data_IF_309613184265
#
_entry.id   IF_309613184265
#
_cell.length_a   1.000
_cell.length_b   1.000
_cell.length_c   1.000
_cell.angle_alpha   90.00
_cell.angle_beta   90.00
_cell.angle_gamma   90.00
#
_symmetry.space_group_name_H-M   'P 1'
#
loop_
_entity.id
_entity.type
_entity.pdbx_description
1 polymer ?
#
# COMPACT_ATOMS: atom_id res chain seq x y z
N UNK A 1 -20.93 -14.81 -68.82
CA UNK A 1 -19.38 -14.79 -69.17
C UNK A 1 -18.28 -13.72 -68.15
N UNK A 2 -17.09 -14.35 -67.62
CA UNK A 2 -16.12 -13.20 -66.83
C UNK A 2 -16.45 -12.41 -65.71
N UNK A 3 -16.06 -12.13 -64.79
CA UNK A 3 -14.63 -13.08 -63.91
C UNK A 3 -14.57 -12.96 -62.85
N UNK A 4 -14.01 -13.80 -62.20
CA UNK A 4 -13.36 -13.83 -61.10
C UNK A 4 -12.50 -13.61 -60.93
N UNK A 5 -11.97 -12.01 -60.10
CA UNK A 5 -10.77 -11.58 -59.98
C UNK A 5 -10.71 -11.43 -58.50
N UNK A 6 -9.17 -12.78 -58.23
CA UNK A 6 -8.19 -12.92 -57.25
C UNK A 6 -8.56 -11.78 -56.03
N UNK A 7 -8.63 -12.86 -54.86
CA UNK A 7 -8.24 -12.72 -53.37
C UNK A 7 -6.67 -12.38 -53.60
N UNK A 8 -6.56 -10.95 -53.20
CA UNK A 8 -4.83 -11.03 -52.88
C UNK A 8 -4.75 -11.19 -51.33
N UNK A 9 -4.53 -12.54 -50.79
CA UNK A 9 -3.99 -12.52 -49.80
C UNK A 9 -2.48 -11.55 -49.38
N UNK A 10 -2.62 -10.60 -49.01
CA UNK A 10 -1.96 -9.86 -48.50
C UNK A 10 -1.14 -10.36 -47.12
N UNK A 11 0.15 -11.15 -47.18
CA UNK A 11 1.31 -11.91 -46.42
C UNK A 11 0.99 -10.89 -45.55
N UNK A 12 1.14 -11.49 -43.80
CA UNK A 12 1.35 -11.21 -42.80
C UNK A 12 1.92 -10.84 -42.36
N UNK A 13 2.27 -9.36 -42.79
CA UNK A 13 3.73 -9.06 -41.65
C UNK A 13 3.65 -8.63 -39.97
N UNK A 14 3.60 -10.14 -39.28
CA UNK A 14 4.20 -10.04 -38.13
C UNK A 14 5.87 -9.01 -37.93
N UNK A 15 5.50 -7.86 -37.83
CA UNK A 15 6.07 -6.73 -37.17
C UNK A 15 5.99 -7.67 -35.88
N UNK A 16 7.28 -8.47 -35.44
CA UNK A 16 7.52 -8.30 -34.08
C UNK A 16 7.55 -7.28 -33.59
N UNK A 17 6.84 -6.87 -32.95
CA UNK A 17 7.66 -5.27 -32.26
C UNK A 17 8.35 -5.62 -31.38
N UNK A 18 9.24 -6.04 -31.00
CA UNK A 18 10.57 -6.04 -29.87
C UNK A 18 10.67 -4.50 -29.80
N UNK A 19 10.24 -4.24 -28.32
CA UNK A 19 10.86 -4.28 -26.85
C UNK A 19 11.70 -3.04 -27.06
N UNK A 20 11.04 -1.54 -27.96
CA UNK A 20 11.46 -0.31 -26.77
C UNK A 20 11.41 -0.68 -25.75
N UNK A 21 11.99 0.78 -24.79
CA UNK A 21 11.15 1.10 -23.51
C UNK A 21 10.11 1.71 -24.01
N UNK A 22 8.69 1.14 -23.39
CA UNK A 22 7.61 1.82 -23.81
C UNK A 22 7.56 3.59 -23.60
N UNK A 23 6.80 4.44 -23.56
CA UNK A 23 6.83 5.61 -23.67
C UNK A 23 6.89 6.05 -21.91
N UNK A 24 7.88 6.71 -21.86
CA UNK A 24 8.30 6.94 -20.17
C UNK A 24 6.71 7.29 -19.63
N UNK A 25 6.05 7.22 -18.47
CA UNK A 25 5.05 7.57 -17.77
C UNK A 25 6.13 8.79 -16.73
N UNK A 26 5.10 9.61 -17.06
CA UNK A 26 5.40 11.07 -16.52
C UNK A 26 4.22 11.09 -15.29
N UNK A 27 5.27 11.46 -14.19
CA UNK A 27 4.42 11.54 -12.45
C UNK A 27 3.66 12.98 -12.82
N UNK A 28 2.43 12.84 -12.36
CA UNK A 28 1.92 14.21 -11.82
C UNK A 28 2.30 14.93 -11.06
N UNK A 29 2.55 16.16 -10.92
CA UNK A 29 2.62 17.06 -9.98
C UNK A 29 1.76 16.94 -8.56
N UNK A 30 0.95 16.59 -8.51
CA UNK A 30 -0.63 16.16 -8.01
C UNK A 30 -0.01 14.92 -7.05
N UNK A 31 0.15 14.95 -5.72
CA UNK A 31 0.78 13.93 -4.91
C UNK A 31 -0.15 12.40 -5.07
N UNK A 32 -1.93 12.71 -4.71
CA UNK A 32 -2.62 12.07 -4.88
C UNK A 32 -2.37 11.24 -6.22
N UNK A 33 -2.64 12.28 -7.54
CA UNK A 33 -2.10 11.47 -8.69
C UNK A 33 -1.16 11.10 -9.27
N UNK A 34 0.00 11.37 -8.42
CA UNK A 34 0.99 10.45 -8.38
C UNK A 34 1.25 9.56 -7.80
N UNK A 35 0.79 8.92 -6.45
CA UNK A 35 0.84 7.87 -5.54
C UNK A 35 -0.67 6.84 -6.33
N UNK A 36 -1.26 7.69 -7.12
CA UNK A 36 -1.98 6.27 -7.88
C UNK A 36 -1.08 5.96 -9.55
N UNK A 37 -0.66 6.81 -10.17
CA UNK A 37 0.11 6.33 -10.89
C UNK A 37 1.16 5.18 -10.59
N UNK A 38 2.21 5.32 -9.50
CA UNK A 38 3.19 4.86 -9.27
C UNK A 38 2.25 3.58 -8.15
N UNK A 39 1.12 3.64 -8.03
CA UNK A 39 0.34 2.47 -7.35
C UNK A 39 0.01 1.08 -8.51
N UNK A 40 -0.27 2.00 -9.85
CA UNK A 40 -1.16 1.34 -10.87
C UNK A 40 0.31 0.80 -11.84
N UNK A 41 1.28 1.51 -11.48
CA UNK A 41 2.29 0.80 -12.36
C UNK A 41 3.33 -0.40 -11.55
N UNK A 42 3.20 -0.09 -9.99
CA UNK A 42 3.44 -0.69 -9.48
C UNK A 42 2.64 -2.63 -9.33
N UNK A 43 0.91 -2.26 -9.26
CA UNK A 43 0.41 -3.34 -9.59
C UNK A 43 0.65 -4.50 -10.80
N UNK A 44 1.14 -3.36 -11.82
CA UNK A 44 0.85 -3.74 -13.03
C UNK A 44 2.56 -4.72 -12.92
N UNK A 45 3.49 -4.52 -12.57
CA UNK A 45 4.79 -5.12 -12.40
C UNK A 45 4.58 -6.19 -11.18
N UNK A 46 3.72 -6.21 -10.48
CA UNK A 46 3.27 -7.22 -9.34
C UNK A 46 2.85 -8.62 -10.15
N UNK A 47 1.91 -8.37 -11.48
CA UNK A 47 1.09 -8.76 -12.13
C UNK A 47 1.72 -8.86 -13.90
N UNK A 48 2.66 -8.74 -13.74
CA UNK A 48 3.41 -8.82 -15.27
C UNK A 48 3.77 -10.58 -14.80
N UNK A 49 3.99 -11.40 -15.80
CA UNK A 49 4.40 -12.85 -15.66
C UNK A 49 3.36 -13.65 -14.58
N UNK A 50 2.09 -13.37 -14.24
CA UNK A 50 1.45 -13.97 -13.24
C UNK A 50 0.36 -14.28 -14.09
N UNK A 51 -0.78 -15.93 -14.29
CA UNK A 51 -1.66 -16.01 -14.99
C UNK A 51 -2.87 -15.45 -14.33
N UNK A 52 -3.92 -15.35 -15.27
CA UNK A 52 -4.85 -15.07 -14.89
C UNK A 52 -5.54 -15.84 -13.56
N UNK A 53 -5.90 -14.72 -12.48
CA UNK A 53 -6.34 -15.63 -11.36
C UNK A 53 -5.24 -16.11 -10.42
N UNK A 54 -4.09 -15.94 -10.48
CA UNK A 54 -3.23 -15.70 -9.71
C UNK A 54 -3.90 -14.38 -8.62
N UNK A 55 -3.48 -15.01 -7.21
CA UNK A 55 -3.80 -13.48 -6.58
C UNK A 55 -2.76 -12.93 -6.05
N UNK A 56 -2.78 -11.31 -5.61
CA UNK A 56 -1.52 -10.80 -4.99
C UNK A 56 -1.19 -11.07 -3.80
N UNK A 57 -0.36 -11.21 -3.20
CA UNK A 57 0.03 -12.01 -1.62
C UNK A 57 -0.04 -10.34 -1.35
N UNK A 58 -0.13 -10.64 0.37
CA UNK A 58 -0.62 -9.80 1.18
C UNK A 58 1.10 -8.82 1.09
N UNK A 59 2.27 -9.90 1.26
CA UNK A 59 3.69 -8.93 0.98
C UNK A 59 3.35 -7.86 -0.61
N UNK A 60 3.57 -8.43 -1.39
CA UNK A 60 3.15 -7.59 -3.06
C UNK A 60 1.95 -6.81 -2.60
N UNK A 61 1.08 -6.70 -1.71
CA UNK A 61 0.26 -5.62 -1.80
C UNK A 61 0.86 -4.67 -0.85
N UNK A 62 1.09 -4.95 0.45
CA UNK A 62 1.74 -3.85 1.60
C UNK A 62 3.03 -3.58 0.34
N UNK A 63 3.97 -3.76 -0.11
CA UNK A 63 4.99 -3.39 -1.10
C UNK A 63 4.28 -2.60 -1.99
N UNK A 64 3.22 -2.88 -2.41
CA UNK A 64 2.87 -1.48 -3.08
C UNK A 64 1.97 -0.08 -2.56
N UNK A 65 1.51 -0.71 -1.31
CA UNK A 65 0.44 0.54 -0.28
C UNK A 65 1.65 1.52 -0.39
N UNK A 66 2.44 1.43 -0.19
CA UNK A 66 4.03 2.43 0.44
C UNK A 66 3.55 4.34 -0.56
N UNK A 67 3.18 3.74 -1.93
CA UNK A 67 3.02 5.04 -2.44
C UNK A 67 1.68 5.52 -1.64
N UNK A 68 0.86 5.45 -1.58
CA UNK A 68 -0.72 5.95 -1.42
C UNK A 68 -0.83 6.50 0.41
N UNK A 69 0.14 5.43 1.40
CA UNK A 69 0.28 5.72 2.20
C UNK A 69 1.30 6.85 2.64
N UNK A 70 2.52 6.93 2.07
CA UNK A 70 3.18 8.21 2.00
C UNK A 70 2.81 9.51 1.16
N UNK A 71 2.26 9.50 0.95
CA UNK A 71 1.05 10.37 -0.22
C UNK A 71 0.15 11.17 0.47
N UNK A 72 -0.38 9.69 1.04
CA UNK A 72 -1.71 10.43 2.42
C UNK A 72 -0.88 11.27 3.63
N UNK A 73 0.18 10.57 4.04
CA UNK A 73 0.93 11.39 4.98
C UNK A 73 1.36 12.57 4.80
N UNK A 74 1.68 13.22 3.15
CA UNK A 74 1.66 14.63 3.13
C UNK A 74 0.52 15.54 2.37
N UNK A 75 -0.61 14.86 2.48
CA UNK A 75 -2.02 15.73 2.56
C UNK A 75 -2.08 16.32 4.18
N UNK A 76 -2.22 17.78 4.21
CA UNK A 76 -2.57 18.69 5.13
C UNK A 76 -3.93 19.54 5.17
N UNK A 77 -5.12 19.01 6.28
CA UNK A 77 -4.69 17.59 6.78
C UNK A 77 -4.32 16.75 6.45
N UNK A 78 -3.98 15.54 7.67
CA UNK A 78 -3.80 14.54 6.96
C UNK A 78 -5.56 13.82 7.18
N UNK A 79 -5.83 12.98 6.23
CA UNK A 79 -6.77 12.45 5.98
C UNK A 79 -6.52 11.25 5.76
N UNK A 80 -7.16 9.97 6.51
CA UNK A 80 -7.04 8.65 6.17
C UNK A 80 -7.64 8.61 4.93
N UNK A 81 -8.69 8.82 4.61
CA UNK A 81 -9.58 8.76 3.20
C UNK A 81 -8.81 9.16 1.76
N UNK A 82 -7.39 9.80 1.92
CA UNK A 82 -6.90 10.08 0.70
C UNK A 82 -6.37 8.61 0.16
N UNK A 83 -6.41 7.51 0.91
CA UNK A 83 -6.04 6.28 0.72
C UNK A 83 -6.45 5.53 -0.48
N UNK A 84 -8.06 5.87 0.56
CA UNK A 84 -9.07 5.16 -0.55
C UNK A 84 -9.41 5.98 -1.98
N UNK A 85 -9.65 7.38 -1.55
CA UNK A 85 -9.42 8.08 -2.97
C UNK A 85 -7.81 7.37 -3.85
N UNK A 86 -6.99 7.24 -3.31
CA UNK A 86 -6.17 7.19 -4.55
C UNK A 86 -6.43 5.58 -5.23
N UNK A 87 -6.87 4.29 -4.08
CA UNK A 87 -7.19 3.05 -4.26
C UNK A 87 -8.08 3.45 -5.47
N UNK A 88 -8.89 3.88 -5.13
CA UNK A 88 -10.27 4.37 -6.12
C UNK A 88 -10.00 4.80 -7.46
N UNK A 89 -9.18 5.38 -7.47
CA UNK A 89 -8.88 6.22 -9.00
C UNK A 89 -7.43 5.37 -9.66
N UNK A 90 -7.14 4.86 -9.31
CA UNK A 90 -7.07 3.72 -9.96
C UNK A 90 -7.29 3.08 -11.22
N UNK A 91 -8.13 2.46 -11.15
CA UNK A 91 -8.69 1.65 -12.49
C UNK A 91 -9.45 3.30 -13.17
N UNK A 92 -9.63 4.51 -13.20
CA UNK A 92 -9.97 5.15 -13.97
C UNK A 92 -8.79 5.62 -15.22
N UNK A 93 -7.24 5.07 -14.23
CA UNK A 93 -5.78 4.95 -14.92
C UNK A 93 -5.59 3.48 -15.55
N UNK A 94 -5.70 2.71 -14.82
CA UNK A 94 -4.82 1.80 -15.56
C UNK A 94 -4.55 1.62 -17.03
N UNK A 95 -5.31 1.35 -17.96
CA UNK A 95 -5.05 1.08 -19.35
C UNK A 95 -4.33 2.14 -19.60
N UNK A 96 -4.65 3.61 -19.35
CA UNK A 96 -3.46 4.87 -19.72
C UNK A 96 -1.81 4.02 -19.29
N UNK A 97 -1.80 3.79 -17.86
CA UNK A 97 -0.62 3.28 -17.04
C UNK A 97 0.39 2.30 -18.16
N UNK A 98 -0.78 0.86 -18.20
CA UNK A 98 -0.48 -0.31 -18.81
C UNK A 98 0.06 -0.03 -20.38
N UNK A 99 -0.21 1.21 -21.21
CA UNK A 99 0.37 1.03 -22.38
C UNK A 99 2.22 1.80 -22.49
N UNK A 100 2.23 2.21 -21.62
CA UNK A 100 3.61 3.18 -21.03
C UNK A 100 4.29 2.02 -20.58
N UNK A 101 5.78 2.85 -20.29
CA UNK A 101 6.81 2.25 -19.86
C UNK A 101 7.12 2.20 -17.91
N UNK A 102 5.51 1.38 -17.73
CA UNK A 102 5.31 1.23 -15.91
C UNK A 102 6.57 0.33 -15.35
N UNK A 103 7.33 -0.49 -15.58
CA UNK A 103 8.29 -0.59 -14.94
C UNK A 103 9.43 0.30 -14.82
N UNK A 104 9.94 0.93 -15.79
CA UNK A 104 10.37 1.89 -15.39
C UNK A 104 10.71 3.35 -14.49
N UNK A 105 8.70 3.32 -14.82
CA UNK A 105 7.96 4.13 -13.88
C UNK A 105 8.55 4.01 -12.20
N UNK A 106 8.62 2.30 -12.08
CA UNK A 106 8.77 2.35 -10.59
C UNK A 106 10.24 2.93 -9.60
N UNK A 107 10.93 2.93 -10.19
CA UNK A 107 12.37 3.71 -9.65
C UNK A 107 12.03 5.42 -9.66
N UNK A 108 11.62 6.19 -10.15
CA UNK A 108 10.93 7.48 -10.16
C UNK A 108 10.18 7.78 -9.26
N UNK A 109 9.31 6.56 -9.06
CA UNK A 109 7.75 6.54 -7.83
C UNK A 109 8.63 6.10 -6.59
N UNK A 110 9.74 5.01 -6.10
CA UNK A 110 10.13 5.07 -5.06
C UNK A 110 11.33 6.35 -4.54
N UNK A 111 12.01 7.23 -5.40
CA UNK A 111 11.98 8.66 -5.91
C UNK A 111 11.27 9.35 -5.13
N UNK A 112 10.29 9.93 -5.43
CA UNK A 112 9.01 10.68 -5.21
C UNK A 112 8.58 10.50 -3.79
N UNK A 113 8.18 9.01 -3.47
CA UNK A 113 7.69 8.63 -2.33
C UNK A 113 8.74 7.85 -1.40
N UNK A 114 10.02 8.53 -1.39
CA UNK A 114 11.20 8.72 -0.38
C UNK A 114 10.36 7.60 0.80
N UNK A 115 10.97 6.47 1.42
CA UNK A 115 9.91 6.62 2.76
C UNK A 115 11.22 7.18 3.73
N UNK A 116 10.45 7.91 4.89
CA UNK A 116 10.97 8.31 6.16
C UNK A 116 11.91 6.98 6.75
N UNK A 117 12.84 7.20 7.51
CA UNK A 117 13.71 6.46 8.58
C UNK A 117 12.27 5.37 9.75
N UNK A 118 12.74 4.33 9.37
CA UNK A 118 11.76 3.25 10.43
C UNK A 118 11.68 3.81 11.63
N UNK A 119 10.91 4.02 12.51
CA UNK A 119 11.05 4.10 13.90
C UNK A 119 9.92 4.36 14.80
N UNK A 120 9.85 3.25 15.46
CA UNK A 120 8.94 3.52 16.83
C UNK A 120 9.22 4.61 17.37
N UNK A 121 7.81 5.49 18.09
CA UNK A 121 7.94 6.07 19.57
C UNK A 121 9.29 5.36 20.30
N UNK A 122 9.98 6.26 21.44
CA UNK A 122 10.42 5.89 22.22
C UNK A 122 9.73 5.48 23.49
N UNK A 123 8.84 6.51 23.80
CA UNK A 123 8.38 6.16 25.13
C UNK A 123 6.81 4.96 24.93
N UNK A 124 6.73 4.30 25.63
CA UNK A 124 6.00 3.38 25.50
C UNK A 124 4.57 3.30 25.40
N UNK A 125 3.95 4.34 26.07
CA UNK A 125 2.24 4.45 25.42
C UNK A 125 1.98 5.19 24.33
N UNK A 126 3.30 5.98 23.88
CA UNK A 126 3.05 6.16 22.41
C UNK A 126 3.42 5.45 21.46
N UNK A 127 3.99 4.46 21.45
CA UNK A 127 4.43 3.27 20.97
C UNK A 127 3.39 2.29 20.74
N UNK A 128 2.65 2.57 21.55
CA UNK A 128 1.57 1.78 22.27
C UNK A 128 0.29 2.13 21.06
N UNK A 129 0.15 3.51 20.96
CA UNK A 129 -1.23 4.23 20.30
C UNK A 129 -0.45 3.84 19.06
N UNK A 130 0.96 3.89 18.48
CA UNK A 130 1.18 4.14 16.81
C UNK A 130 1.40 3.01 16.64
N UNK A 131 1.51 1.80 17.31
CA UNK A 131 1.21 0.02 16.59
C UNK A 131 -0.31 -0.34 17.09
N UNK A 132 -0.95 0.07 17.47
CA UNK A 132 -2.52 0.20 17.65
C UNK A 132 -2.90 1.07 16.44
N UNK A 133 -2.52 1.69 15.96
CA UNK A 133 -3.10 2.77 14.91
C UNK A 133 -3.13 1.86 13.55
N UNK A 134 -1.20 1.49 13.22
CA UNK A 134 -1.09 0.81 11.98
C UNK A 134 -1.69 -0.73 11.87
N UNK A 135 -1.96 -1.45 13.51
CA UNK A 135 -2.58 -2.75 13.74
C UNK A 135 -3.92 -2.69 13.07
N UNK A 136 -4.29 -1.34 13.13
CA UNK A 136 -5.89 -1.24 13.36
C UNK A 136 -6.40 -1.17 11.55
N UNK A 137 -5.31 0.14 11.30
CA UNK A 137 -5.36 0.10 9.72
C UNK A 137 -5.32 -1.51 8.69
N UNK A 138 -4.19 -1.74 9.18
CA UNK A 138 -3.64 -3.21 8.38
C UNK A 138 -5.04 -4.89 8.56
N UNK A 139 -5.73 -4.13 9.85
CA UNK A 139 -6.97 -4.93 10.23
C UNK A 139 -8.12 -4.77 8.97
N UNK A 140 -8.30 -3.23 8.59
CA UNK A 140 -9.53 -2.74 8.12
C UNK A 140 -8.64 -3.25 6.50
N UNK A 141 -7.55 -3.04 5.89
CA UNK A 141 -7.09 -3.50 4.71
C UNK A 141 -7.66 -4.92 4.47
N UNK A 142 -6.70 -6.10 5.24
CA UNK A 142 -7.24 -7.33 5.33
C UNK A 142 -8.55 -7.69 4.91
N UNK A 143 -9.52 -6.90 6.20
CA UNK A 143 -10.48 -7.06 5.92
C UNK A 143 -11.46 -7.00 4.38
N UNK A 144 -10.72 -6.09 3.89
CA UNK A 144 -11.59 -5.78 2.35
C UNK A 144 -11.41 -6.58 1.60
N UNK A 145 -9.73 -7.46 1.90
CA UNK A 145 -9.10 -8.71 0.72
C UNK A 145 -10.22 -9.88 0.73
N UNK A 146 -10.61 -9.87 2.43
CA UNK A 146 -11.60 -11.47 2.90
C UNK A 146 -9.88 -12.58 2.52
N UNK A 147 -10.41 -13.91 1.93
CA UNK A 147 -9.80 -15.08 2.23
C UNK A 147 -8.27 -15.31 1.64
N UNK A 148 -8.06 -14.04 1.10
CA UNK A 148 -6.89 -13.61 -0.14
C UNK A 148 -5.72 -13.55 0.73
N UNK A 149 -5.78 -12.97 2.12
CA UNK A 149 -5.19 -12.40 3.21
C UNK A 149 -5.14 -13.48 4.68
N UNK A 150 -6.30 -14.23 4.23
CA UNK A 150 -6.49 -14.40 5.99
C UNK A 150 -5.33 -15.06 6.85
N UNK A 151 -4.09 -15.50 6.63
CA UNK A 151 -3.12 -15.72 6.71
C UNK A 151 -2.31 -14.83 7.96
N UNK A 152 -2.39 -12.84 7.32
CA UNK A 152 -1.96 -12.30 7.92
C UNK A 152 -2.62 -11.67 8.43
N UNK A 153 -4.44 -11.67 8.66
CA UNK A 153 -5.64 -11.58 9.40
C UNK A 153 -5.68 -12.16 10.90
N UNK A 154 -4.90 -13.16 10.77
CA UNK A 154 -4.55 -13.80 12.62
C UNK A 154 -3.23 -13.14 12.79
N UNK A 155 -2.07 -12.86 12.19
CA UNK A 155 -0.78 -12.17 12.91
C UNK A 155 -1.53 -10.78 13.12
N UNK A 156 -2.37 -10.26 12.46
CA UNK A 156 -2.66 -8.41 12.92
C UNK A 156 -3.48 -8.70 14.25
N UNK A 157 -4.53 -9.54 14.09
CA UNK A 157 -5.41 -9.80 15.02
C UNK A 157 -4.84 -10.30 16.50
N UNK A 158 -3.67 -10.91 16.28
CA UNK A 158 -2.80 -11.03 17.69
C UNK A 158 -1.89 -10.29 17.88
N UNK A 159 -1.66 -9.18 17.13
CA UNK A 159 -0.89 -8.02 17.53
C UNK A 159 -1.84 -6.78 18.20
N UNK A 160 -3.11 -6.73 18.13
CA UNK A 160 -4.03 -5.96 18.46
C UNK A 160 -4.54 -6.96 19.69
N UNK A 161 -4.46 -7.72 19.76
CA UNK A 161 -5.30 -8.33 21.09
C UNK A 161 -3.99 -7.81 22.16
N UNK A 162 -2.74 -7.80 21.61
CA UNK A 162 -1.21 -7.74 22.49
C UNK A 162 -1.45 -6.12 23.05
N UNK A 163 -1.48 -5.62 21.86
CA UNK A 163 -2.09 -4.24 22.21
C UNK A 163 -2.74 -3.54 23.04
N UNK A 164 -3.89 -4.12 23.26
CA UNK A 164 -5.00 -4.02 23.93
C UNK A 164 -5.34 -4.55 25.38
N UNK A 165 -4.15 -5.43 26.10
CA UNK A 165 -3.57 -5.57 26.61
C UNK A 165 -2.75 -4.88 27.20
N UNK A 166 -1.93 -4.66 26.74
CA UNK A 166 -0.58 -3.75 27.47
C UNK A 166 -1.22 -2.34 27.65
N UNK A 167 -2.14 -2.24 26.70
CA UNK A 167 -3.26 -0.31 26.94
C UNK A 167 -4.02 -0.45 28.16
N UNK A 168 -4.82 -1.82 28.38
CA UNK A 168 -5.28 -1.97 30.17
C UNK A 168 -4.05 -1.93 30.93
N UNK A 169 -3.09 -2.07 31.17
CA UNK A 169 -2.08 -2.06 32.44
C UNK A 169 -1.53 -1.07 32.30
N UNK A 170 -1.78 0.13 31.08
CA UNK A 170 -1.28 1.25 31.15
C UNK A 170 -2.08 2.16 31.82
N UNK A 171 -1.91 3.04 33.55
CA UNK A 171 -3.12 4.03 33.69
C UNK A 171 -2.99 5.27 32.96
N UNK A 172 -1.31 5.54 32.75
CA UNK A 172 -1.15 6.57 31.90
C UNK A 172 -1.92 7.32 30.57
N UNK A 173 -1.68 6.10 29.95
CA UNK A 173 -2.37 6.15 28.60
C UNK A 173 -3.94 5.94 28.75
N UNK A 174 -5.01 5.15 29.84
CA UNK A 174 -6.03 5.27 29.57
C UNK A 174 -6.13 6.60 30.23
N UNK A 175 -5.89 7.03 31.40
CA UNK A 175 -6.34 8.60 31.56
C UNK A 175 -6.02 9.29 30.34
N UNK A 176 -4.91 9.41 29.42
CA UNK A 176 -4.74 9.79 28.06
C UNK A 176 -5.64 9.83 27.12
N UNK A 177 -6.15 8.52 26.72
CA UNK A 177 -7.24 8.20 26.24
C UNK A 177 -8.86 8.63 26.99
N UNK A 178 -8.84 8.67 27.78
CA UNK A 178 -10.33 9.39 28.40
C UNK A 178 -10.21 10.70 27.90
N UNK A 179 -9.35 11.57 28.30
CA UNK A 179 -9.38 12.69 28.46
C UNK A 179 -8.69 13.78 27.08
N UNK A 180 -7.96 13.03 26.41
CA UNK A 180 -7.48 13.42 24.93
C UNK A 180 -8.68 13.45 23.64
N UNK A 181 -7.61 14.15 22.64
CA UNK A 181 -8.33 13.64 21.40
C UNK A 181 -7.87 12.74 20.50
N UNK A 182 -8.59 11.33 20.88
CA UNK A 182 -8.26 10.05 20.29
C UNK A 182 -7.73 10.23 19.07
N UNK A 183 -8.77 10.36 18.14
CA UNK A 183 -9.36 10.80 16.99
C UNK A 183 -7.79 11.23 16.13
N UNK A 184 -7.60 12.69 16.72
CA UNK A 184 -6.31 13.29 16.52
C UNK A 184 -4.76 12.28 17.01
N UNK A 185 -4.47 11.84 18.13
CA UNK A 185 -3.79 10.93 18.48
C UNK A 185 -3.36 9.92 17.57
N UNK A 186 -4.46 9.00 17.05
CA UNK A 186 -4.69 8.32 15.89
C UNK A 186 -4.15 8.79 14.97
N UNK A 187 -4.50 9.59 14.52
CA UNK A 187 -4.45 9.98 13.15
C UNK A 187 -2.77 10.44 13.10
N UNK A 188 -2.02 11.12 13.83
CA UNK A 188 -1.06 11.56 14.08
C UNK A 188 -0.05 10.62 13.95
N UNK A 189 -0.80 9.29 15.18
CA UNK A 189 0.35 8.56 14.84
C UNK A 189 0.69 7.11 13.42
N UNK A 190 -0.91 7.50 13.04
CA UNK A 190 -1.07 7.36 11.31
C UNK A 190 -0.19 7.73 10.28
N UNK A 191 0.14 8.91 10.56
CA UNK A 191 0.22 10.03 9.66
C UNK A 191 1.94 9.46 9.85
N UNK A 192 2.64 9.75 10.72
CA UNK A 192 4.07 9.36 11.01
C UNK A 192 4.20 8.20 10.42
N UNK A 193 3.38 6.97 10.99
CA UNK A 193 3.32 5.47 10.23
C UNK A 193 3.81 5.08 9.02
N UNK A 194 2.86 5.88 7.84
CA UNK A 194 2.74 6.08 6.82
C UNK A 194 3.86 6.84 6.44
N UNK A 195 4.70 7.98 6.37
CA UNK A 195 5.63 8.67 5.92
C UNK A 195 6.67 7.62 6.03
N UNK A 196 6.56 6.52 7.24
CA UNK A 196 7.77 5.41 6.87
C UNK A 196 7.64 4.46 5.59
N UNK A 197 6.21 4.20 5.18
CA UNK A 197 6.50 3.40 3.69
C UNK A 197 6.43 2.15 4.13
N UNK A 198 7.12 1.03 5.21
CA UNK A 198 7.91 -0.15 5.23
C UNK A 198 6.65 -0.55 6.77
N UNK A 199 5.71 -1.20 5.99
CA UNK A 199 4.73 -1.96 6.54
C UNK A 199 5.21 -3.03 7.46
N UNK A 200 6.02 -3.68 6.71
CA UNK A 200 6.29 -5.08 7.58
C UNK A 200 7.42 -4.74 8.23
N UNK A 201 8.49 -4.04 8.25
CA UNK A 201 8.83 -3.30 9.17
C UNK A 201 8.62 -2.86 10.27
N UNK A 202 7.63 -1.76 9.63
CA UNK A 202 6.91 -1.38 11.66
C UNK A 202 6.09 -2.55 12.08
N UNK A 203 5.55 -3.18 11.34
CA UNK A 203 4.86 -4.46 12.21
C UNK A 203 5.86 -5.19 12.76
N UNK A 204 6.72 -5.49 12.36
CA UNK A 204 7.79 -6.33 13.24
C UNK A 204 8.14 -5.18 13.87
N UNK A 205 8.71 -4.48 14.12
CA UNK A 205 8.70 -3.90 14.99
C UNK A 205 7.87 -3.89 16.42
N UNK A 206 6.68 -3.76 16.16
CA UNK A 206 5.76 -3.59 16.89
C UNK A 206 5.32 -4.83 17.88
N UNK A 207 5.51 -5.85 16.81
CA UNK A 207 5.67 -7.46 17.36
C UNK A 207 6.96 -7.83 18.66
N UNK A 208 7.83 -7.14 17.75
CA UNK A 208 9.23 -7.19 18.83
C UNK A 208 9.05 -5.97 20.05
N UNK A 209 8.31 -5.04 19.86
CA UNK A 209 8.43 -4.38 21.42
C UNK A 209 7.31 -4.41 22.46
N UNK A 210 6.26 -5.65 21.88
CA UNK A 210 5.16 -5.99 22.62
C UNK A 210 5.15 -7.60 22.03
N UNK A 211 5.90 -8.25 22.38
CA UNK A 211 6.01 -9.92 22.88
C UNK A 211 4.88 -10.58 23.12
N UNK A 212 4.14 -11.52 22.42
CA UNK A 212 3.56 -12.78 23.09
C UNK A 212 3.85 -13.03 24.31
N UNK A 213 2.71 -12.55 25.52
CA UNK A 213 3.38 -13.20 26.44
C UNK A 213 3.23 -15.20 26.29
N UNK A 214 4.50 -15.97 26.65
CA UNK A 214 4.90 -16.96 26.99
C UNK A 214 3.62 -17.45 27.78
N UNK A 215 2.72 -18.53 27.50
CA UNK A 215 1.62 -19.16 28.96
C UNK A 215 2.62 -19.92 29.53
N UNK A 216 3.32 -19.30 30.63
CA UNK A 216 4.05 -20.50 31.62
C UNK A 216 3.10 -20.98 32.41
#
# INVERSE_FOLDING_TARGET
MRKFQSAALVAASLAVANCGPGVPIELPEDTIAAAQTCFAAKGLVLRDGKSQGDDVTYDEFVGAIKYPMIAASQVEPFDMNAIITILNGVEAIADDVATKDYEGAVTTCDKRFAAAPLSLPEDDDDAIISCTAMAGFLSGVVEGEGEAFGGDKASVNALMTRLESEMETSPELLVTLATGNVEEMMNSALKDSFAQGDVDGYVTQCQKRFPAKSES
#
